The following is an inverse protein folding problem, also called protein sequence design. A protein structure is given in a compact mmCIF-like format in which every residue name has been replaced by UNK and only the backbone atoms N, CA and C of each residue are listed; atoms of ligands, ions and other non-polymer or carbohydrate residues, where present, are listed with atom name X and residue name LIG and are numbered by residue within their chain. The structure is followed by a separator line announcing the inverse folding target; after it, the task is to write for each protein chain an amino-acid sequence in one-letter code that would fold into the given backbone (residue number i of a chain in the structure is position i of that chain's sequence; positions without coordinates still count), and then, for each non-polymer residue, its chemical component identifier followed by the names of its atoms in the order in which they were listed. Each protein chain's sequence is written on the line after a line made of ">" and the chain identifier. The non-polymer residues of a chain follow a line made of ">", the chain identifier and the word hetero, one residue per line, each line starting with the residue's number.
data_IF_307827225665
#
_entry.id   IF_307827225665
#
_cell.length_a   1.000
_cell.length_b   1.000
_cell.length_c   1.000
_cell.angle_alpha   90.00
_cell.angle_beta   90.00
_cell.angle_gamma   90.00
#
_symmetry.space_group_name_H-M   'P 1'
#
loop_
_entity.id
_entity.type
_entity.pdbx_description
1 polymer ?
#
# COMPACT_ATOMS: atom_id res chain seq x y z
N UNK A 1 -10.85 9.96 6.95
CA UNK A 1 -11.29 8.46 7.38
C UNK A 1 -9.91 7.70 7.93
N UNK A 2 -10.38 6.82 9.28
CA UNK A 2 -9.37 6.24 9.71
C UNK A 2 -8.70 4.99 9.59
N UNK A 3 -7.93 4.35 8.53
CA UNK A 3 -7.78 3.22 8.17
C UNK A 3 -7.89 2.20 9.70
N UNK A 4 -8.22 0.69 9.80
CA UNK A 4 -8.26 0.35 11.11
C UNK A 4 -7.17 0.13 11.57
N UNK A 5 -6.54 0.13 12.95
CA UNK A 5 -5.46 -0.49 13.17
C UNK A 5 -4.87 -1.82 13.35
N UNK A 6 -5.81 -2.57 12.73
CA UNK A 6 -6.08 -4.11 12.68
C UNK A 6 -5.76 -4.50 11.44
N UNK A 7 -5.33 -3.17 10.36
CA UNK A 7 -5.13 -3.36 8.92
C UNK A 7 -4.00 -4.94 8.76
N UNK A 8 -4.18 -5.92 7.96
CA UNK A 8 -3.23 -6.79 7.52
C UNK A 8 -2.29 -6.41 6.42
N UNK A 9 -1.53 -6.72 6.18
CA UNK A 9 -0.45 -7.13 5.14
C UNK A 9 -1.49 -7.50 3.76
N UNK A 10 -1.96 -8.53 4.00
CA UNK A 10 -2.96 -8.83 2.75
C UNK A 10 -3.95 -7.93 2.51
N UNK A 11 -4.60 -7.64 3.39
CA UNK A 11 -5.74 -6.49 3.12
C UNK A 11 -5.22 -5.56 2.62
N UNK A 12 -3.84 -4.78 3.05
CA UNK A 12 -3.48 -3.91 2.12
C UNK A 12 -2.81 -4.02 0.71
N UNK A 13 -2.34 -4.71 0.57
CA UNK A 13 -2.05 -5.39 -0.51
C UNK A 13 -3.09 -5.20 -1.84
N UNK A 14 -4.45 -6.28 -1.05
CA UNK A 14 -5.69 -6.11 -1.68
C UNK A 14 -6.49 -4.51 -2.55
N UNK A 15 -6.22 -3.53 -1.41
CA UNK A 15 -6.74 -2.34 -1.20
C UNK A 15 -5.49 -1.64 -2.48
N UNK A 16 -4.20 -1.81 -2.61
CA UNK A 16 -3.13 -0.87 -3.11
C UNK A 16 -3.55 -1.80 -5.09
N UNK A 17 -3.86 -3.32 -4.66
CA UNK A 17 -3.86 -3.68 -6.23
C UNK A 17 -5.00 -2.82 -6.92
N UNK A 18 -6.00 -2.14 -6.64
CA UNK A 18 -7.08 -1.45 -7.34
C UNK A 18 -7.01 -0.34 -7.23
N UNK A 19 -5.26 -0.09 -7.26
CA UNK A 19 -4.84 1.43 -7.45
C UNK A 19 -3.53 0.73 -8.54
N UNK A 20 -3.98 -0.26 -9.23
CA UNK A 20 -2.71 -1.02 -10.35
C UNK A 20 -1.28 -1.09 -9.57
N UNK A 21 -1.55 -1.50 -8.44
CA UNK A 21 0.10 -2.07 -7.85
C UNK A 21 -0.02 -3.36 -8.10
N UNK A 22 0.64 -4.04 -8.67
CA UNK A 22 0.79 -5.54 -8.79
C UNK A 22 2.22 -6.11 -8.13
N UNK A 23 1.53 -7.51 -7.77
CA UNK A 23 2.83 -8.45 -6.98
C UNK A 23 3.77 -8.53 -8.12
N UNK A 24 5.11 -8.22 -7.65
CA UNK A 24 6.70 -8.04 -8.47
C UNK A 24 7.35 -9.91 -7.92
N UNK A 25 7.51 -9.65 -6.71
CA UNK A 25 7.92 -10.70 -6.05
C UNK A 25 7.39 -10.90 -4.47
N UNK A 26 7.64 -12.19 -4.25
CA UNK A 26 7.70 -12.64 -2.90
C UNK A 26 9.20 -13.24 -2.06
N UNK A 27 9.70 -12.85 -1.17
CA UNK A 27 10.67 -13.69 -0.27
C UNK A 27 10.44 -13.69 0.99
N UNK A 28 9.88 -14.92 1.57
CA UNK A 28 10.04 -15.24 2.60
C UNK A 28 8.17 -14.68 3.12
N UNK A 29 7.92 -14.07 4.23
CA UNK A 29 6.86 -12.67 4.46
C UNK A 29 6.82 -11.38 3.89
N UNK A 30 8.14 -11.05 3.10
CA UNK A 30 7.87 -10.07 2.54
C UNK A 30 7.39 -9.47 0.93
N UNK A 31 6.16 -9.67 0.34
CA UNK A 31 6.11 -9.30 -0.32
C UNK A 31 6.22 -7.86 -1.25
N UNK A 32 6.84 -7.99 -2.11
CA UNK A 32 6.88 -6.86 -3.13
C UNK A 32 5.84 -6.15 -3.92
N UNK A 33 5.15 -4.89 -3.92
CA UNK A 33 4.70 -4.82 -5.15
C UNK A 33 5.21 -3.58 -5.76
N UNK A 34 4.99 -3.47 -7.19
CA UNK A 34 5.13 -2.56 -8.14
C UNK A 34 3.75 -1.77 -8.85
N UNK A 35 4.40 -0.73 -9.13
CA UNK A 35 3.43 0.48 -9.86
C UNK A 35 3.96 0.62 -10.99
N UNK A 36 3.65 0.58 -12.00
CA UNK A 36 4.16 1.32 -13.31
C UNK A 36 3.46 2.37 -14.16
N UNK A 37 4.05 3.46 -14.00
CA UNK A 37 3.34 4.54 -14.59
C UNK A 37 3.97 5.36 -15.73
N UNK A 38 3.55 6.68 -15.90
CA UNK A 38 4.15 7.65 -16.53
C UNK A 38 5.02 8.31 -16.57
N UNK A 39 5.07 8.41 -14.66
CA UNK A 39 6.17 8.69 -13.62
C UNK A 39 7.66 7.57 -13.15
N UNK A 40 7.65 6.56 -14.23
CA UNK A 40 8.12 5.35 -14.16
C UNK A 40 7.80 4.00 -13.07
N UNK A 41 8.99 3.81 -12.58
CA UNK A 41 8.27 1.83 -11.80
C UNK A 41 8.50 3.09 -10.32
N UNK A 42 7.21 2.65 -9.47
CA UNK A 42 7.07 2.33 -8.62
C UNK A 42 7.17 1.29 -7.62
N UNK A 43 8.26 0.91 -6.56
CA UNK A 43 8.30 -0.37 -6.15
C UNK A 43 7.89 -0.05 -4.16
N UNK A 44 7.00 -1.08 -4.08
CA UNK A 44 7.00 -0.90 -2.45
C UNK A 44 6.84 -2.52 -1.57
N UNK A 45 7.52 -2.90 -0.39
CA UNK A 45 7.27 -3.49 -0.22
C UNK A 45 6.50 -3.86 1.23
N UNK A 46 5.26 -4.39 1.27
CA UNK A 46 4.72 -4.78 2.47
C UNK A 46 5.17 -6.35 3.52
N UNK A 47 5.10 -6.12 4.47
CA UNK A 47 5.89 -7.68 5.17
C UNK A 47 3.87 -7.99 5.61
N UNK A 48 4.01 -9.05 5.03
CA UNK A 48 2.40 -10.53 5.28
C UNK A 48 2.39 -10.82 6.38
N UNK A 49 1.94 -9.77 7.62
CA UNK A 49 1.74 -9.65 8.80
C UNK A 49 0.18 -9.39 9.29
N UNK A 50 -0.51 -9.72 10.52
CA UNK A 50 -1.55 -9.02 10.66
C UNK A 50 -1.41 -8.92 11.98
N UNK A 51 -1.67 -7.77 12.74
CA UNK A 51 -1.78 -6.42 11.73
C UNK A 51 -0.04 -6.40 11.78
N UNK A 52 -0.58 -5.25 10.74
CA UNK A 52 0.64 -4.30 10.57
C UNK A 52 0.88 -3.53 11.38
N UNK A 53 2.23 -2.99 11.37
CA UNK A 53 2.25 -2.27 12.41
C UNK A 53 1.93 -0.88 12.04
N UNK A 54 0.95 -0.09 12.60
CA UNK A 54 0.46 1.73 12.73
C UNK A 54 1.38 2.60 11.84
N UNK A 55 2.36 2.39 12.46
CA UNK A 55 3.57 3.50 12.08
C UNK A 55 4.40 2.90 10.61
N UNK A 56 4.42 1.39 10.73
CA UNK A 56 4.80 1.22 8.91
C UNK A 56 3.77 1.26 8.00
N UNK A 57 2.50 1.13 8.42
CA UNK A 57 1.36 1.45 7.22
C UNK A 57 0.90 3.19 7.40
N UNK A 58 1.46 3.59 8.19
CA UNK A 58 1.52 5.38 7.80
C UNK A 58 2.05 5.27 6.77
N UNK A 59 3.47 5.05 7.02
CA UNK A 59 4.62 5.35 5.98
C UNK A 59 4.47 4.96 4.78
N UNK A 60 3.80 3.38 4.20
CA UNK A 60 3.54 2.70 3.17
C UNK A 60 2.38 3.92 2.77
N UNK A 61 1.55 4.05 3.25
CA UNK A 61 0.59 5.32 2.81
C UNK A 61 0.56 6.41 2.46
N UNK A 62 1.56 7.32 2.56
CA UNK A 62 2.57 8.53 3.00
C UNK A 62 3.09 8.14 1.30
N UNK A 63 4.15 7.08 1.25
CA UNK A 63 4.86 6.85 0.42
C UNK A 63 3.74 6.79 -1.42
N UNK A 64 2.76 6.00 -0.97
CA UNK A 64 2.06 5.98 -1.75
C UNK A 64 1.16 7.04 -2.22
N UNK A 65 0.59 7.74 -1.32
CA UNK A 65 -0.15 9.06 -1.32
C UNK A 65 1.01 10.19 -2.21
N UNK A 66 1.74 10.43 -2.04
CA UNK A 66 3.17 11.02 -2.96
C UNK A 66 3.20 10.03 -4.46
N UNK A 67 3.55 9.13 -4.30
CA UNK A 67 3.15 8.85 -5.52
C UNK A 67 2.41 9.28 -6.82
N UNK A 68 0.99 9.49 -6.06
CA UNK A 68 -0.28 9.94 -6.91
C UNK A 68 -0.30 10.94 -7.10
N UNK A 69 0.43 11.99 -6.19
CA UNK A 69 -0.08 13.19 -5.87
C UNK A 69 -1.13 13.54 -5.23
N UNK A 70 -1.57 12.64 -4.48
CA UNK A 70 -2.71 12.72 -3.44
C UNK A 70 -2.28 13.27 -2.22
N UNK A 71 -3.44 13.75 -1.34
CA UNK A 71 -3.02 13.63 0.24
C UNK A 71 -3.66 12.29 0.78
N UNK A 72 -2.71 12.06 1.78
CA UNK A 72 -3.52 10.88 2.65
C UNK A 72 -4.92 10.30 2.73
N UNK A 73 -6.00 11.86 2.67
CA UNK A 73 -7.18 11.48 2.94
C UNK A 73 -7.84 11.13 1.86
N UNK A 74 -7.30 11.98 0.32
CA UNK A 74 -7.88 11.32 -0.65
C UNK A 74 -7.31 9.51 -1.41
N UNK A 75 -6.34 9.57 -0.85
CA UNK A 75 -6.14 7.55 -1.03
C UNK A 75 -6.86 7.05 0.05
N UNK A 76 -7.06 7.79 1.06
CA UNK A 76 -7.94 6.26 1.84
C UNK A 76 -9.26 6.66 1.70
N UNK A 77 -9.85 7.56 1.03
CA UNK A 77 -11.23 7.60 -0.11
C UNK A 77 -11.27 6.33 -0.92
N UNK A 78 -10.02 6.39 -1.69
CA UNK A 78 -9.84 5.08 -2.80
C UNK A 78 -9.78 4.11 -2.50
N UNK A 79 -9.12 3.28 -1.60
CA UNK A 79 -8.52 2.64 -0.72
C UNK A 79 -9.87 1.97 0.30
N UNK A 80 -10.73 2.41 0.65
CA UNK A 80 -12.00 2.07 1.58
C UNK A 80 -12.96 2.11 1.08
N UNK A 81 -13.39 2.41 -0.54
CA UNK A 81 -14.54 1.96 -1.29
C UNK A 81 -13.84 0.67 -1.95
#
# INVERSE_FOLDING_TARGET
>A
MKLSRDESGNSLIKKLSKLGYEISRQKGSHIRLTRIDTKGTHPITIPNHNPLKVGLLSKILFDVANRLDLTKDELMKLIND
#
